data_IF_912370858756
#
_entry.id   IF_912370858756
#
_cell.length_a   1.000
_cell.length_b   1.000
_cell.length_c   1.000
_cell.angle_alpha   90.00
_cell.angle_beta   90.00
_cell.angle_gamma   90.00
#
_symmetry.space_group_name_H-M   'P 1'
#
loop_
_entity.id
_entity.type
_entity.pdbx_description
1 polymer ?
#
# COMPACT_ATOMS: atom_id res chain seq x y z
N UNK A 1 -12.76 -11.88 10.83
CA UNK A 1 -13.64 -11.68 9.24
C UNK A 1 -13.81 -9.77 9.72
N UNK A 2 -14.30 -9.96 11.38
CA UNK A 2 -14.31 -8.36 11.40
C UNK A 2 -13.13 -7.56 11.72
N UNK A 3 -12.06 -8.27 11.83
CA UNK A 3 -10.71 -7.42 12.19
C UNK A 3 -10.29 -7.02 10.88
N UNK A 4 -10.24 -7.99 10.07
CA UNK A 4 -9.72 -7.28 8.28
C UNK A 4 -10.90 -5.95 7.64
N UNK A 5 -12.31 -6.45 8.15
CA UNK A 5 -12.73 -5.16 7.57
C UNK A 5 -12.45 -3.92 8.28
N UNK A 6 -12.49 -4.07 9.34
CA UNK A 6 -12.56 -3.19 10.61
C UNK A 6 -11.02 -1.81 10.10
N UNK A 7 -9.97 -2.55 9.88
CA UNK A 7 -8.45 -1.80 9.47
C UNK A 7 -8.65 -1.54 7.71
N UNK A 8 -9.19 -2.37 6.81
CA UNK A 8 -9.46 -1.72 5.35
C UNK A 8 -10.46 -0.63 5.65
N UNK A 9 -11.45 -0.57 6.64
CA UNK A 9 -12.51 0.82 6.91
C UNK A 9 -11.21 1.55 7.33
N UNK A 10 -10.61 1.81 8.10
CA UNK A 10 -9.85 2.84 8.56
C UNK A 10 -8.32 3.05 7.38
N UNK A 11 -8.36 1.94 6.58
CA UNK A 11 -7.10 2.28 6.02
C UNK A 11 -7.89 3.33 4.41
N UNK A 12 -9.11 3.30 4.65
CA UNK A 12 -9.89 3.65 3.52
C UNK A 12 -9.97 5.00 3.76
N UNK A 13 -10.11 5.73 5.10
CA UNK A 13 -10.27 7.06 5.79
C UNK A 13 -8.98 7.76 5.33
N UNK A 14 -7.74 6.81 5.31
CA UNK A 14 -6.61 7.61 5.58
C UNK A 14 -5.66 7.35 4.28
N UNK A 15 -6.06 7.41 3.01
CA UNK A 15 -5.31 7.02 1.62
C UNK A 15 -5.45 8.36 1.50
N UNK A 16 -4.04 8.45 0.74
CA UNK A 16 -4.03 10.11 0.48
C UNK A 16 -4.48 9.89 -1.00
N UNK A 17 -4.42 11.19 -1.59
CA UNK A 17 -5.10 11.33 -2.93
C UNK A 17 -4.26 10.83 -4.18
N UNK A 18 -3.36 10.84 -4.29
CA UNK A 18 -2.06 9.68 -4.71
C UNK A 18 -2.45 8.53 -5.10
N UNK A 19 -3.41 7.86 -4.01
CA UNK A 19 -3.64 6.67 -3.69
C UNK A 19 -2.66 5.40 -2.96
N UNK A 20 -1.53 6.10 -2.64
CA UNK A 20 -0.67 5.44 -1.54
C UNK A 20 -1.25 5.94 -0.46
N UNK A 21 -0.27 5.02 0.93
CA UNK A 21 -0.72 5.76 2.29
C UNK A 21 0.78 6.52 2.57
N UNK A 22 0.55 7.31 3.99
CA UNK A 22 1.39 7.88 4.73
C UNK A 22 2.54 6.88 5.16
N UNK A 23 3.88 6.67 5.86
CA UNK A 23 4.55 5.35 6.71
C UNK A 23 4.31 5.75 7.48
N UNK A 24 3.57 6.78 8.80
CA UNK A 24 2.42 6.78 9.87
C UNK A 24 1.12 7.37 9.07
N UNK A 25 0.11 6.05 9.55
CA UNK A 25 -1.30 6.19 8.77
C UNK A 25 -2.09 7.11 9.31
N UNK A 26 -2.07 7.65 10.25
CA UNK A 26 -2.81 8.86 11.25
C UNK A 26 -1.77 9.94 10.88
N UNK A 27 -0.66 10.24 10.27
CA UNK A 27 -0.26 11.45 10.43
C UNK A 27 0.50 11.70 8.62
N UNK A 28 -0.48 12.56 8.29
CA UNK A 28 -0.56 13.13 6.74
C UNK A 28 0.52 14.06 6.83
N UNK A 29 1.73 14.42 7.53
CA UNK A 29 2.59 15.27 7.62
C UNK A 29 3.97 14.31 7.00
N UNK A 30 3.70 12.87 7.40
CA UNK A 30 5.22 11.80 7.11
C UNK A 30 4.85 11.68 5.55
N UNK A 31 5.72 11.03 5.07
CA UNK A 31 6.22 10.44 3.54
C UNK A 31 4.94 9.61 3.22
N UNK A 32 5.02 9.88 1.82
CA UNK A 32 4.09 8.70 1.14
C UNK A 32 4.84 7.06 0.74
N UNK A 33 4.23 5.81 1.45
CA UNK A 33 5.24 5.03 1.15
C UNK A 33 4.89 3.78 -0.21
N UNK A 34 5.87 3.48 -0.62
CA UNK A 34 4.87 2.63 -1.75
C UNK A 34 4.51 1.62 -1.28
N UNK A 35 5.54 0.68 -1.14
CA UNK A 35 5.61 -0.73 -0.64
C UNK A 35 4.88 -1.58 0.50
N UNK A 36 4.01 -0.39 1.36
CA UNK A 36 2.99 -1.06 2.16
C UNK A 36 2.00 -0.30 1.38
N UNK A 37 1.36 0.46 0.68
CA UNK A 37 0.52 0.78 -0.25
C UNK A 37 0.74 -0.52 -0.85
N UNK A 38 1.78 -1.38 -1.84
CA UNK A 38 0.89 -2.61 -2.24
C UNK A 38 0.96 -3.61 -1.73
N UNK A 39 1.39 -3.62 -0.32
CA UNK A 39 0.90 -4.82 0.63
C UNK A 39 -1.18 -4.39 1.22
N UNK A 40 -1.06 -3.22 1.20
CA UNK A 40 -2.58 -2.94 1.11
C UNK A 40 -3.79 -3.01 0.22
N UNK A 41 -2.74 -2.79 -1.37
CA UNK A 41 -3.86 -2.71 -2.58
C UNK A 41 -4.09 -4.86 -2.67
N UNK A 42 -2.88 -5.48 -2.24
CA UNK A 42 -3.06 -6.87 -2.51
C UNK A 42 -3.91 -7.68 -1.59
N UNK A 43 -3.97 -6.95 -0.02
CA UNK A 43 -5.07 -7.45 0.88
C UNK A 43 -6.50 -7.37 0.76
N UNK A 44 -6.83 -5.95 0.10
CA UNK A 44 -7.99 -4.98 -0.04
C UNK A 44 -8.89 -5.91 -1.41
N UNK A 45 -7.67 -6.05 -2.45
CA UNK A 45 -7.77 -7.20 -3.77
C UNK A 45 -8.18 -8.16 -3.70
N UNK A 46 -7.59 -8.85 -2.71
CA UNK A 46 -8.00 -10.15 -2.17
C UNK A 46 -8.82 -11.01 -1.32
N UNK A 47 -9.47 -9.82 -0.70
CA UNK A 47 -10.47 -9.64 0.12
C UNK A 47 -11.52 -9.33 -0.55
N UNK A 48 -12.01 -8.45 -1.44
CA UNK A 48 -12.69 -8.21 -2.05
C UNK A 48 -13.10 -9.15 -3.01
N UNK A 49 -11.98 -10.17 -3.89
CA UNK A 49 -12.53 -11.09 -4.42
C UNK A 49 -12.91 -12.57 -4.05
N UNK A 50 -12.63 -12.62 -2.82
CA UNK A 50 -13.31 -13.39 -2.01
C UNK A 50 -14.13 -13.19 -1.28
N UNK A 51 -14.68 -12.30 -1.09
CA UNK A 51 -15.91 -11.56 -0.89
C UNK A 51 -16.05 -12.04 1.32
N UNK A 52 -14.52 -11.56 0.88
CA UNK A 52 -14.42 -10.82 2.58
C UNK A 52 -14.66 -10.13 3.22
N UNK A 53 -15.10 -8.86 2.34
CA UNK A 53 -15.44 -7.61 2.45
C UNK A 53 -16.10 -7.01 1.22
N UNK A 54 -16.79 -5.69 1.69
CA UNK A 54 -17.87 -5.05 0.65
C UNK A 54 -17.16 -4.59 -0.85
N UNK A 55 -17.70 -5.16 -2.08
CA UNK A 55 -17.44 -4.73 -2.69
C UNK A 55 -16.99 -3.33 -3.15
N UNK A 56 -17.40 -2.42 -2.38
CA UNK A 56 -16.55 -0.84 -2.47
C UNK A 56 -15.45 -0.79 -2.55
N UNK A 57 -14.88 -1.47 -1.49
CA UNK A 57 -13.86 -1.64 -1.17
C UNK A 57 -12.66 -1.57 -2.86
N UNK A 58 -13.45 -2.03 -3.29
CA UNK A 58 -12.46 -2.08 -5.13
C UNK A 58 -12.22 -0.74 -5.86
N UNK A 59 -12.55 0.32 -5.20
CA UNK A 59 -12.38 1.34 -5.98
C UNK A 59 -11.09 2.12 -4.92
N UNK A 60 -10.62 1.81 -3.36
CA UNK A 60 -9.87 2.15 -2.61
C UNK A 60 -8.57 0.96 -3.56
N UNK A 61 -8.81 -0.29 -3.52
CA UNK A 61 -7.73 -1.33 -4.18
C UNK A 61 -7.05 -0.56 -5.54
N UNK A 62 -8.45 -0.20 -6.31
CA UNK A 62 -8.09 0.75 -7.82
C UNK A 62 -6.93 1.66 -7.69
N UNK A 63 -7.36 2.80 -6.80
CA UNK A 63 -6.74 3.92 -6.51
C UNK A 63 -5.40 3.54 -6.26
N UNK A 64 -4.68 3.03 -5.10
CA UNK A 64 -4.02 2.29 -4.69
C UNK A 64 -2.59 1.55 -5.60
N UNK A 65 -3.43 0.74 -6.67
CA UNK A 65 -3.01 0.46 -7.61
C UNK A 65 -2.54 1.11 -9.04
N UNK A 66 -3.12 2.44 -9.15
CA UNK A 66 -2.55 3.56 -10.09
C UNK A 66 -1.52 3.91 -9.73
N UNK A 67 -1.19 4.63 -8.29
CA UNK A 67 -0.07 4.99 -7.42
C UNK A 67 0.77 3.99 -7.75
N UNK A 68 0.87 2.68 -7.47
CA UNK A 68 1.56 1.87 -7.14
C UNK A 68 1.96 2.16 -8.67
N UNK A 69 1.65 2.01 -10.28
CA UNK A 69 1.93 1.47 -11.50
C UNK A 69 3.15 3.46 -11.43
N UNK A 70 2.09 4.27 -10.97
CA UNK A 70 3.11 5.57 -11.06
C UNK A 70 4.41 5.64 -10.76
N UNK A 71 4.45 4.59 -9.74
CA UNK A 71 6.41 4.38 -8.61
C UNK A 71 6.43 3.96 -9.51
N UNK A 72 6.10 2.54 -10.14
CA UNK A 72 7.48 1.65 -10.99
C UNK A 72 8.25 2.36 -11.87
N UNK A 73 9.26 3.07 -12.15
CA UNK A 73 10.53 2.89 -13.04
C UNK A 73 10.40 2.23 -14.33
N UNK A 74 11.45 2.72 -15.20
CA UNK A 74 11.53 2.05 -16.22
C UNK A 74 12.24 0.82 -16.06
N UNK A 75 13.06 0.82 -15.21
CA UNK A 75 13.35 -0.17 -14.90
C UNK A 75 12.99 -1.32 -14.38
N UNK A 76 11.69 -1.26 -13.29
CA UNK A 76 10.83 -1.97 -12.76
C UNK A 76 11.04 -1.94 -11.50
N UNK A 77 12.07 -0.96 -11.00
CA UNK A 77 12.01 -0.67 -9.85
C UNK A 77 10.78 0.37 -9.16
N UNK A 78 10.63 -0.43 -8.05
CA UNK A 78 9.34 0.77 -6.94
C UNK A 78 9.75 1.26 -6.47
N UNK A 79 9.24 3.06 -6.70
CA UNK A 79 9.86 3.98 -6.37
C UNK A 79 9.19 4.20 -4.72
N UNK A 80 9.76 5.76 -4.11
CA UNK A 80 9.00 5.63 -2.57
C UNK A 80 8.96 4.55 -1.42
N UNK A 81 10.15 3.31 -1.31
CA UNK A 81 9.83 2.62 -1.00
C UNK A 81 11.13 2.78 0.52
N UNK A 82 10.36 2.81 1.53
CA UNK A 82 11.34 2.88 2.61
C UNK A 82 12.40 2.03 2.79
N UNK A 83 13.28 2.60 3.73
CA UNK A 83 14.66 1.18 3.86
C UNK A 83 14.25 0.87 5.31
N UNK A 84 14.93 -0.67 5.48
CA UNK A 84 14.57 -1.57 6.40
C UNK A 84 14.61 -0.91 7.78
N UNK A 85 13.37 -1.09 8.51
CA UNK A 85 12.67 -0.32 9.55
C UNK A 85 12.90 -1.14 10.47
N UNK A 86 12.96 -0.99 11.90
CA UNK A 86 13.38 -1.50 13.12
C UNK A 86 12.12 -1.16 13.96
N UNK A 87 12.29 -1.63 15.20
CA UNK A 87 11.33 -1.02 15.98
C UNK A 87 11.50 0.57 16.82
N UNK A 88 11.16 2.01 16.57
CA UNK A 88 11.15 2.89 16.78
C UNK A 88 10.97 3.44 18.34
N UNK A 89 11.56 4.32 19.00
CA UNK A 89 10.68 4.67 20.24
C UNK A 89 10.45 5.84 20.55
N UNK A 90 10.09 6.45 19.19
CA UNK A 90 9.28 7.98 18.90
C UNK A 90 8.83 7.82 17.01
N UNK A 91 7.84 8.65 17.33
CA UNK A 91 7.53 8.97 15.59
C UNK A 91 8.22 9.52 14.82
N UNK A 92 9.48 10.68 15.34
CA UNK A 92 10.54 10.81 14.19
C UNK A 92 11.59 9.94 13.24
N UNK A 93 11.90 9.01 14.61
CA UNK A 93 12.27 7.63 14.03
C UNK A 93 11.44 6.86 12.61
N UNK A 94 10.07 7.19 12.36
CA UNK A 94 9.70 6.59 11.22
C UNK A 94 9.72 7.59 10.46
N UNK A 95 9.57 8.63 10.72
CA UNK A 95 8.94 9.90 9.45
C UNK A 95 10.41 10.12 9.24
N UNK A 96 11.91 9.54 9.94
CA UNK A 96 13.22 10.25 8.93
C UNK A 96 13.97 8.99 8.32
N UNK A 97 13.38 7.50 7.69
CA UNK A 97 13.57 6.61 7.26
C UNK A 97 14.04 6.64 6.11
N UNK A 98 15.21 6.28 5.14
CA UNK A 98 15.37 6.82 4.29
C UNK A 98 14.29 6.04 3.07
N UNK A 99 14.29 6.79 1.54
CA UNK A 99 13.40 6.31 0.49
C UNK A 99 14.80 5.72 -0.30
N UNK A 100 14.72 4.57 -0.47
CA UNK A 100 15.37 3.74 -1.56
C UNK A 100 14.51 2.85 -1.94
N UNK A 101 15.12 1.73 -3.04
CA UNK A 101 15.27 0.58 -4.03
C UNK A 101 15.56 -0.29 -2.79
N UNK A 102 14.10 -1.05 -2.38
CA UNK A 102 14.44 -2.59 -1.77
C UNK A 102 13.50 -3.45 -2.16
N UNK A 103 14.40 -4.68 -1.89
CA UNK A 103 13.71 -6.39 -2.17
C UNK A 103 12.50 -6.23 -2.38
N UNK A 104 11.86 -5.74 -1.09
CA UNK A 104 10.32 -6.40 -0.76
C UNK A 104 9.38 -4.93 -0.93
N UNK A 105 9.92 -3.94 -1.62
CA UNK A 105 9.29 -2.85 -2.68
C UNK A 105 8.79 -3.62 -3.98
N UNK A 106 9.61 -4.22 -4.58
CA UNK A 106 9.50 -4.71 -5.51
C UNK A 106 8.50 -6.51 -5.73
N UNK A 107 8.83 -7.20 -4.37
CA UNK A 107 7.84 -8.05 -4.16
C UNK A 107 7.48 -7.77 -4.03
N UNK A 108 6.31 -7.28 -2.77
CA UNK A 108 5.18 -6.63 -3.21
C UNK A 108 4.44 -5.56 -3.88
N UNK A 109 4.84 -5.27 -4.85
CA UNK A 109 4.58 -4.48 -6.28
C UNK A 109 3.79 -6.10 -7.20
N UNK A 110 4.91 -7.03 -7.33
CA UNK A 110 4.22 -8.44 -8.11
C UNK A 110 3.10 -8.92 -7.56
N UNK A 111 3.20 -8.94 -6.36
CA UNK A 111 1.90 -9.82 -5.24
C UNK A 111 0.37 -9.00 -5.46
N UNK A 112 0.94 -7.68 -5.88
CA UNK A 112 -0.54 -6.34 -5.82
C UNK A 112 -0.89 -6.50 -7.33
N UNK A 113 -0.07 -6.85 -8.24
CA UNK A 113 -0.11 -6.47 -9.57
C UNK A 113 -0.85 -7.81 -10.18
N UNK A 114 -0.16 -8.94 -9.54
CA UNK A 114 -0.84 -10.45 -10.06
C UNK A 114 -2.11 -10.55 -9.61
N UNK A 115 -2.73 -10.04 -8.17
CA UNK A 115 -3.78 -9.74 -7.55
C UNK A 115 -4.56 -8.94 -8.32
N UNK A 116 -4.20 -7.97 -9.30
CA UNK A 116 -4.68 -7.03 -9.89
C UNK A 116 -5.55 -7.76 -11.57
N UNK A 117 -4.03 -8.16 -11.84
CA UNK A 117 -4.36 -9.31 -12.82
C UNK A 117 -5.57 -9.92 -12.81
N UNK A 118 -6.38 -10.91 -11.85
CA UNK A 118 -7.52 -11.42 -11.49
C UNK A 118 -8.74 -10.40 -11.83
N UNK A 119 -8.79 -9.13 -12.41
CA UNK A 119 -10.54 -8.54 -12.54
C UNK A 119 -10.33 -8.51 -14.01
N UNK A 120 -9.31 -9.11 -14.99
CA UNK A 120 -9.24 -9.38 -16.44
C UNK A 120 -10.44 -10.51 -16.83
N UNK A 121 -10.87 -11.56 -16.10
CA UNK A 121 -11.02 -12.64 -15.92
C UNK A 121 -11.95 -12.84 -15.34
#
# INVERSE_FOLDING_TARGET
>A
MQVLNAQIAALARCQDDSGLWHTLLDDPDSYLEASATAGFAYGILKAVRKRYVSQAYAEVAEKAIRGIVQNISAQGELLQTSFGTGMGSNLDFYRDIPLTSMPYGQAMAILCLTEYLRKYF
#
